data_IF_752645858783
#
_entry.id   IF_752645858783
#
_cell.length_a   1.000
_cell.length_b   1.000
_cell.length_c   1.000
_cell.angle_alpha   90.00
_cell.angle_beta   90.00
_cell.angle_gamma   90.00
#
_symmetry.space_group_name_H-M   'P 1'
#
loop_
_entity.id
_entity.type
_entity.pdbx_description
1 polymer ?
#
# COMPACT_ATOMS: atom_id res chain seq x y z
N UNK A 1 14.07 -28.09 30.11
CA UNK A 1 14.95 -28.66 30.70
C UNK A 1 15.69 -30.03 30.48
N UNK A 2 16.88 -30.39 30.42
CA UNK A 2 17.43 -31.74 30.00
C UNK A 2 17.46 -32.60 28.89
N UNK A 3 18.60 -32.49 27.95
CA UNK A 3 19.35 -33.72 27.36
C UNK A 3 19.77 -35.02 27.79
N UNK A 4 19.79 -36.09 27.31
CA UNK A 4 20.79 -37.18 27.69
C UNK A 4 20.82 -37.93 26.51
N UNK A 5 21.64 -38.67 25.83
CA UNK A 5 21.58 -40.06 24.96
C UNK A 5 21.83 -41.23 25.12
N UNK A 6 21.08 -42.09 24.56
CA UNK A 6 21.49 -43.14 24.34
C UNK A 6 20.95 -44.01 22.95
N UNK A 7 22.48 -44.26 22.74
CA UNK A 7 23.69 -44.74 23.31
C UNK A 7 23.90 -46.27 22.79
N UNK A 8 24.03 -47.01 21.85
CA UNK A 8 24.44 -48.25 21.27
C UNK A 8 26.13 -48.26 20.54
N UNK A 9 26.60 -48.35 21.41
CA UNK A 9 27.86 -48.18 21.53
C UNK A 9 28.81 -48.59 19.91
N UNK A 10 30.25 -47.60 19.87
CA UNK A 10 31.61 -48.21 19.58
C UNK A 10 32.04 -46.83 19.34
N UNK A 11 33.32 -46.80 20.04
CA UNK A 11 34.54 -45.80 20.10
C UNK A 11 35.36 -46.80 20.37
N UNK A 12 36.58 -47.14 19.66
CA UNK A 12 37.52 -46.20 19.68
C UNK A 12 38.31 -45.74 18.66
N UNK A 13 39.82 -45.11 18.52
CA UNK A 13 40.62 -44.77 17.70
C UNK A 13 40.50 -43.50 17.01
N UNK A 14 41.12 -42.21 17.31
CA UNK A 14 42.06 -41.57 16.95
C UNK A 14 42.66 -41.60 15.91
N UNK A 15 42.02 -41.22 14.88
CA UNK A 15 42.72 -39.82 13.83
C UNK A 15 41.63 -39.45 12.62
N UNK A 16 42.06 -38.76 11.94
CA UNK A 16 41.09 -37.38 10.89
C UNK A 16 40.32 -36.94 11.96
N UNK A 17 40.52 -35.52 11.01
CA UNK A 17 39.27 -34.31 11.65
C UNK A 17 38.05 -35.05 11.09
N UNK A 18 36.88 -35.37 11.26
CA UNK A 18 35.65 -35.44 10.57
C UNK A 18 35.50 -34.30 9.27
N UNK A 19 35.25 -34.77 8.40
CA UNK A 19 34.89 -33.86 7.30
C UNK A 19 33.27 -33.32 7.67
N UNK A 20 33.47 -32.51 8.19
CA UNK A 20 31.99 -31.48 8.31
C UNK A 20 31.64 -31.47 6.73
N UNK A 21 30.86 -32.40 7.15
CA UNK A 21 30.05 -32.95 5.83
C UNK A 21 29.26 -30.95 6.21
N UNK A 22 29.52 -30.54 5.22
CA UNK A 22 28.09 -29.78 4.79
C UNK A 22 27.64 -29.50 4.08
N UNK A 23 26.72 -29.82 4.39
CA UNK A 23 24.81 -30.49 4.09
C UNK A 23 24.67 -29.30 3.77
N UNK A 24 24.49 -28.70 2.17
CA UNK A 24 24.10 -27.59 1.93
C UNK A 24 22.94 -27.83 2.59
N UNK A 25 22.38 -27.16 3.84
CA UNK A 25 21.13 -26.87 4.62
C UNK A 25 21.15 -25.39 3.83
N UNK A 26 19.88 -25.43 2.52
CA UNK A 26 19.51 -24.37 1.96
C UNK A 26 20.04 -22.99 2.31
N UNK A 27 21.13 -22.58 1.53
CA UNK A 27 21.39 -21.00 1.91
C UNK A 27 19.89 -19.96 1.24
N UNK A 28 19.62 -19.74 2.49
CA UNK A 28 18.37 -18.30 1.78
C UNK A 28 19.33 -17.70 0.35
N UNK A 29 19.01 -18.03 -0.99
CA UNK A 29 19.95 -17.49 -1.98
C UNK A 29 19.98 -15.96 -1.94
N UNK A 30 20.96 -15.26 -1.66
CA UNK A 30 21.48 -13.83 -1.49
C UNK A 30 21.17 -13.83 -2.78
N UNK A 31 20.32 -13.08 -3.05
CA UNK A 31 19.84 -12.78 -4.53
C UNK A 31 20.20 -11.76 -4.42
N UNK A 32 21.55 -11.26 -5.14
CA UNK A 32 22.21 -9.42 -5.41
C UNK A 32 20.65 -8.83 -6.59
N UNK A 33 19.91 -8.11 -5.52
CA UNK A 33 18.78 -7.10 -5.72
C UNK A 33 19.85 -6.26 -6.78
N UNK A 34 19.50 -6.66 -8.01
CA UNK A 34 19.79 -5.53 -8.95
C UNK A 34 19.17 -3.92 -8.63
N UNK A 35 19.83 -3.35 -8.18
CA UNK A 35 20.23 -1.55 -8.59
C UNK A 35 19.03 -1.30 -9.70
N UNK A 36 18.05 -1.98 -10.20
CA UNK A 36 17.35 -2.33 -11.47
C UNK A 36 15.93 -2.51 -10.74
N UNK A 37 15.55 -0.61 -10.67
CA UNK A 37 13.76 -0.35 -10.61
C UNK A 37 12.83 -1.55 -9.61
N UNK A 38 12.98 -1.13 -8.65
CA UNK A 38 11.96 -1.98 -7.35
C UNK A 38 10.82 -2.33 -8.32
N UNK A 39 10.54 -2.99 -8.65
CA UNK A 39 8.97 -3.08 -9.04
C UNK A 39 7.95 -2.57 -7.63
N UNK A 40 7.39 -1.94 -7.78
CA UNK A 40 6.62 -0.94 -7.40
C UNK A 40 6.16 -2.14 -6.30
N UNK A 41 6.06 -2.61 -5.03
CA UNK A 41 5.23 -4.07 -3.84
C UNK A 41 3.95 -2.98 -3.87
N UNK A 42 2.51 -3.76 -4.36
CA UNK A 42 1.28 -3.06 -3.09
C UNK A 42 1.06 -2.45 -2.10
N UNK A 43 2.36 -2.98 -1.41
CA UNK A 43 2.70 -2.88 0.06
C UNK A 43 3.23 -1.64 0.09
N UNK A 44 4.86 -1.20 -0.34
CA UNK A 44 5.06 -0.44 -1.04
C UNK A 44 4.29 1.02 -1.56
N UNK A 45 3.13 0.77 -2.53
CA UNK A 45 2.79 1.86 -2.85
C UNK A 45 1.95 2.27 -2.46
N UNK A 46 0.92 1.64 -1.06
CA UNK A 46 0.10 1.80 -0.29
C UNK A 46 0.77 2.26 1.38
N UNK A 47 1.81 1.63 1.57
CA UNK A 47 2.46 2.91 2.72
C UNK A 47 3.31 4.23 2.31
N UNK A 48 3.66 4.43 0.74
CA UNK A 48 3.61 5.51 0.35
C UNK A 48 2.83 6.49 0.13
N UNK A 49 1.55 6.63 0.08
CA UNK A 49 0.22 6.75 -0.06
C UNK A 49 -0.43 7.27 1.16
N UNK A 50 -0.51 6.07 2.18
CA UNK A 50 -0.50 6.17 3.98
C UNK A 50 0.26 7.75 4.45
N UNK A 51 1.74 7.45 4.16
CA UNK A 51 2.53 8.55 4.39
C UNK A 51 1.96 9.94 3.98
N UNK A 52 2.45 10.33 2.50
CA UNK A 52 1.56 10.80 1.94
C UNK A 52 0.35 11.77 2.55
N UNK A 53 -0.70 10.93 2.73
CA UNK A 53 -1.56 11.17 3.36
C UNK A 53 -1.40 12.16 4.57
N UNK A 54 -0.76 11.32 5.55
CA UNK A 54 -0.58 12.15 6.90
C UNK A 54 -0.06 13.44 6.87
N UNK A 55 1.39 13.25 5.70
CA UNK A 55 1.77 14.94 5.87
C UNK A 55 0.94 16.02 5.02
N UNK A 56 -0.18 15.61 4.14
CA UNK A 56 -0.75 16.20 3.22
C UNK A 56 -2.23 17.01 4.74
N UNK A 57 -2.43 16.14 5.25
CA UNK A 57 -3.36 16.21 6.51
C UNK A 57 -2.88 17.21 7.24
N UNK A 58 -1.56 17.51 7.96
CA UNK A 58 -0.75 18.28 8.86
C UNK A 58 -0.69 19.69 7.81
N UNK A 59 -0.36 19.28 6.64
CA UNK A 59 -0.58 20.49 5.88
C UNK A 59 -1.65 20.88 6.24
N UNK A 60 -2.98 20.38 5.62
CA UNK A 60 -4.17 20.91 5.75
C UNK A 60 -4.56 21.78 6.97
N UNK A 61 -4.26 21.16 8.09
CA UNK A 61 -4.20 21.13 9.43
C UNK A 61 -3.32 22.60 9.74
N UNK A 62 -2.30 22.88 9.55
CA UNK A 62 -1.92 24.23 9.50
C UNK A 62 -2.28 25.21 8.54
N UNK A 63 -2.82 25.07 7.10
CA UNK A 63 -3.43 26.03 6.54
C UNK A 63 -4.62 26.31 7.52
N UNK A 64 -5.37 25.84 8.09
CA UNK A 64 -6.51 26.17 8.80
C UNK A 64 -6.24 26.74 9.97
N UNK A 65 -5.05 26.61 10.71
CA UNK A 65 -4.32 27.14 11.64
C UNK A 65 -4.03 29.03 10.90
N UNK A 66 -3.31 28.76 10.05
CA UNK A 66 -2.97 29.82 9.80
C UNK A 66 -4.84 30.91 8.86
N UNK A 67 -5.09 30.34 8.51
CA UNK A 67 -6.43 31.33 8.38
C UNK A 67 -7.16 32.01 9.28
N UNK A 68 -7.35 30.70 10.47
CA UNK A 68 -8.02 30.83 11.70
C UNK A 68 -7.97 31.81 12.90
N UNK A 69 -6.21 31.88 12.79
CA UNK A 69 -5.51 32.03 14.35
C UNK A 69 -4.78 33.42 14.01
N UNK A 70 -3.22 33.34 12.61
CA UNK A 70 -2.40 33.62 12.45
C UNK A 70 -2.29 34.47 11.48
N UNK A 71 -2.82 34.15 10.21
CA UNK A 71 -3.06 35.29 9.39
C UNK A 71 -4.26 35.00 8.71
N UNK A 72 -5.37 35.77 9.24
CA UNK A 72 -6.83 35.60 8.76
C UNK A 72 -6.49 36.81 7.65
N UNK A 73 -7.52 36.38 6.39
CA UNK A 73 -7.81 37.07 4.99
C UNK A 73 -6.89 36.15 3.82
N UNK A 74 -6.73 36.99 3.04
CA UNK A 74 -6.29 36.36 1.63
C UNK A 74 -5.24 35.47 1.53
N UNK A 75 -4.23 35.33 2.45
CA UNK A 75 -3.01 34.44 2.50
C UNK A 75 -3.55 32.84 3.41
N UNK A 76 -3.90 33.11 4.17
CA UNK A 76 -4.51 31.93 4.82
C UNK A 76 -5.97 31.40 3.93
N UNK A 77 -6.67 31.95 2.99
CA UNK A 77 -7.81 31.53 2.68
C UNK A 77 -7.16 30.69 1.17
N UNK A 78 -5.64 31.31 1.10
CA UNK A 78 -4.67 30.95 -0.19
C UNK A 78 -4.23 29.63 0.35
N UNK A 79 -3.76 29.14 1.91
CA UNK A 79 -3.68 28.67 2.13
C UNK A 79 -4.10 27.18 2.01
N UNK A 80 -5.46 27.42 2.91
CA UNK A 80 -6.50 26.42 2.78
C UNK A 80 -6.76 25.87 1.43
N UNK A 81 -6.81 26.67 0.30
CA UNK A 81 -6.89 25.92 -0.89
C UNK A 81 -6.21 25.34 -1.83
N UNK A 82 -4.90 25.64 -1.04
CA UNK A 82 -3.26 25.40 -2.01
C UNK A 82 -3.18 24.00 -1.23
N UNK A 83 -3.61 23.73 0.21
CA UNK A 83 -3.69 22.57 1.34
C UNK A 83 -5.12 21.72 0.62
N UNK A 84 -6.22 22.07 0.94
CA UNK A 84 -6.94 21.34 0.17
C UNK A 84 -6.95 20.63 -1.00
N UNK A 85 -6.68 21.31 -2.20
CA UNK A 85 -6.26 20.70 -3.41
C UNK A 85 -5.13 19.25 -3.54
N UNK A 86 -4.08 19.83 -2.50
CA UNK A 86 -3.37 18.98 -2.28
C UNK A 86 -3.86 17.41 -1.69
N UNK A 87 -4.10 18.13 -0.74
CA UNK A 87 -4.93 16.77 0.09
C UNK A 87 -6.19 16.32 -0.64
N UNK A 88 -7.03 16.80 -1.56
CA UNK A 88 -7.88 16.24 -2.08
C UNK A 88 -6.93 14.86 -3.14
N UNK A 89 -5.77 15.23 -3.69
CA UNK A 89 -5.70 14.96 -4.85
C UNK A 89 -4.90 13.24 -4.02
N UNK A 90 -4.37 13.38 -2.80
CA UNK A 90 -3.75 12.69 -2.14
C UNK A 90 -4.27 11.73 -1.46
N UNK A 91 -5.83 11.83 -1.69
CA UNK A 91 -7.06 11.11 -0.84
C UNK A 91 -7.53 10.45 -2.44
N UNK A 92 -7.68 10.79 -2.85
CA UNK A 92 -8.37 9.88 -4.28
C UNK A 92 -7.41 9.07 -4.24
N UNK A 93 -5.63 9.38 -4.85
CA UNK A 93 -4.89 8.76 -5.31
C UNK A 93 -4.89 7.11 -4.44
N UNK A 94 -5.23 7.43 -3.09
CA UNK A 94 -4.96 6.35 -1.95
C UNK A 94 -6.20 5.46 -2.08
N UNK A 95 -7.44 6.29 -2.05
CA UNK A 95 -8.65 5.35 -2.58
C UNK A 95 -8.94 4.46 -3.76
N UNK A 96 -8.47 4.99 -5.15
CA UNK A 96 -7.79 4.03 -5.76
C UNK A 96 -6.80 3.19 -5.84
N UNK A 97 -5.89 4.11 -4.98
CA UNK A 97 -4.99 3.00 -4.70
C UNK A 97 -5.49 1.00 -3.82
N UNK A 98 -6.24 1.60 -3.09
CA UNK A 98 -6.55 0.63 -2.09
C UNK A 98 -7.90 -0.14 -3.05
N UNK A 99 -8.92 0.29 -3.43
CA UNK A 99 -9.76 -0.70 -4.60
C UNK A 99 -8.61 -1.67 -5.44
N UNK A 100 -7.52 -0.62 -6.06
CA UNK A 100 -6.86 -1.64 -6.82
C UNK A 100 -6.01 -2.97 -6.19
N UNK A 101 -5.57 -2.45 -4.97
CA UNK A 101 -4.50 -3.19 -4.10
C UNK A 101 -6.07 -4.61 -3.53
N UNK A 102 -6.74 -4.11 -2.88
CA UNK A 102 -8.29 -4.77 -3.05
C UNK A 102 -8.45 -6.16 -3.94
N UNK A 103 -8.50 -5.66 -4.95
CA UNK A 103 -9.11 -6.19 -5.75
C UNK A 103 -8.21 -7.23 -6.43
N UNK A 104 -6.41 -6.53 -6.08
CA UNK A 104 -5.38 -7.82 -6.36
C UNK A 104 -5.70 -8.89 -5.24
N UNK A 105 -5.66 -8.04 -3.92
CA UNK A 105 -5.65 -8.79 -2.73
C UNK A 105 -6.97 -9.86 -2.07
N UNK A 106 -7.80 -9.52 -3.05
CA UNK A 106 -9.22 -10.13 -3.00
C UNK A 106 -9.80 -9.77 -1.56
N UNK A 107 -9.56 -8.38 -1.45
CA UNK A 107 -10.26 -8.16 -0.04
C UNK A 107 -11.66 -7.98 -0.61
N UNK A 108 -12.43 -8.51 0.95
CA UNK A 108 -14.02 -8.09 0.96
C UNK A 108 -14.99 -6.60 0.62
N UNK A 109 -15.29 -6.46 -0.30
CA UNK A 109 -15.56 -4.62 -0.44
C UNK A 109 -15.59 -3.99 0.57
N UNK A 110 -16.54 -4.13 1.73
CA UNK A 110 -16.55 -3.52 3.26
C UNK A 110 -14.69 -3.32 4.10
N UNK A 111 -14.20 -4.01 3.02
CA UNK A 111 -12.84 -3.60 3.88
C UNK A 111 -12.37 -2.67 3.27
N UNK A 112 -12.39 -2.27 1.75
CA UNK A 112 -11.93 -1.52 0.80
C UNK A 112 -12.79 -0.40 1.09
N UNK A 113 -14.22 -0.21 1.29
CA UNK A 113 -14.58 0.97 1.85
C UNK A 113 -14.47 1.40 3.30
N UNK A 114 -13.61 0.41 4.18
CA UNK A 114 -13.21 0.88 5.38
C UNK A 114 -11.98 1.55 5.21
N UNK A 115 -11.02 1.17 4.44
CA UNK A 115 -9.72 1.72 3.65
C UNK A 115 -10.36 2.86 3.26
N UNK A 116 -10.98 3.92 2.59
CA UNK A 116 -11.22 4.96 1.96
C UNK A 116 -12.26 5.39 3.19
N UNK A 117 -12.31 4.93 4.37
CA UNK A 117 -13.30 5.66 5.24
C UNK A 117 -11.99 6.33 6.34
N UNK A 118 -10.79 5.40 6.38
CA UNK A 118 -9.69 5.68 7.25
C UNK A 118 -9.07 6.46 6.64
N UNK A 119 -9.39 7.28 5.12
CA UNK A 119 -8.41 8.32 4.31
C UNK A 119 -9.62 9.51 4.87
N UNK A 120 -11.06 9.76 5.97
CA UNK A 120 -11.13 10.69 5.63
C UNK A 120 -11.50 11.29 7.32
N UNK A 121 -10.59 10.61 7.90
CA UNK A 121 -10.36 10.58 9.17
C UNK A 121 -8.95 11.35 9.53
N UNK A 122 -8.05 12.21 9.74
CA UNK A 122 -7.31 12.33 10.38
C UNK A 122 -6.18 11.36 10.94
N UNK A 123 -5.06 11.23 10.10
CA UNK A 123 -3.94 10.15 10.24
C UNK A 123 -4.44 8.69 10.75
N UNK A 124 -5.64 8.60 9.97
CA UNK A 124 -6.23 7.19 10.37
C UNK A 124 -6.15 6.08 10.07
N UNK A 125 -5.41 6.49 8.23
CA UNK A 125 -4.54 5.92 7.43
C UNK A 125 -2.97 5.18 7.89
N UNK A 126 -2.52 5.53 8.85
CA UNK A 126 -1.31 4.97 9.51
C UNK A 126 -1.58 3.84 9.96
N UNK A 127 -2.53 4.25 11.31
CA UNK A 127 -2.87 2.74 11.81
C UNK A 127 -3.16 1.17 11.56
N UNK A 128 -4.08 1.99 9.85
CA UNK A 128 -4.63 1.65 9.20
C UNK A 128 -4.15 0.48 8.46
N UNK A 129 -3.29 1.42 7.70
CA UNK A 129 -1.81 0.61 7.40
C UNK A 129 -1.15 -0.07 8.10
N UNK A 130 -0.44 -0.12 9.10
CA UNK A 130 0.12 -0.99 10.18
C UNK A 130 -0.97 -2.33 10.61
N UNK A 131 -1.98 -1.82 10.60
CA UNK A 131 -3.23 -3.00 10.94
C UNK A 131 -3.11 -4.11 9.74
N UNK A 132 -3.54 -3.59 8.43
CA UNK A 132 -3.46 -4.44 7.53
C UNK A 132 -1.85 -5.29 6.94
N UNK A 133 -0.79 -4.64 7.11
CA UNK A 133 0.36 -5.02 6.81
C UNK A 133 0.65 -6.05 8.22
N UNK A 134 -0.01 -5.81 9.51
CA UNK A 134 0.15 -7.47 10.65
C UNK A 134 -0.88 -8.05 10.41
N UNK A 135 -2.29 -8.02 9.09
CA UNK A 135 -2.79 -9.34 9.34
C UNK A 135 -1.98 -9.67 7.78
N UNK A 136 -0.96 -9.53 7.25
CA UNK A 136 -0.38 -9.88 6.06
C UNK A 136 -1.49 -9.92 4.78
N UNK A 137 -2.31 -8.96 4.63
CA UNK A 137 -3.78 -8.53 3.82
C UNK A 137 -3.01 -7.86 2.41
N UNK A 138 -1.56 -7.24 2.60
CA UNK A 138 -0.86 -6.47 2.13
C UNK A 138 0.35 -7.70 1.29
N UNK A 139 0.44 -8.90 1.82
CA UNK A 139 1.63 -9.51 1.22
C UNK A 139 1.49 -10.46 0.38
N UNK A 140 2.17 -10.44 -1.02
CA UNK A 140 1.90 -10.80 -1.89
C UNK A 140 2.65 -9.82 -3.78
N UNK A 141 3.08 -10.19 -4.16
CA UNK A 141 3.36 -9.57 -5.56
C UNK A 141 1.79 -9.13 -6.35
N UNK A 142 2.38 -8.17 -7.10
CA UNK A 142 1.19 -8.27 -8.24
C UNK A 142 0.97 -9.41 -8.66
N UNK A 143 -0.41 -9.93 -9.24
CA UNK A 143 -0.86 -11.17 -8.84
C UNK A 143 -1.25 -10.86 -11.22
N UNK A 144 -0.46 -11.26 -11.97
CA UNK A 144 0.17 -11.20 -13.43
C UNK A 144 -0.73 -12.52 -14.02
N UNK A 145 -0.87 -13.76 -13.34
CA UNK A 145 -0.89 -14.90 -13.81
C UNK A 145 -2.60 -15.31 -13.58
N UNK A 146 -2.76 -15.93 -14.05
CA UNK A 146 -4.10 -16.51 -13.55
C UNK A 146 -4.55 -18.24 -12.55
N UNK A 147 -4.82 -17.85 -11.78
CA UNK A 147 -5.58 -18.95 -10.72
C UNK A 147 -6.28 -19.32 -11.11
N UNK A 148 -6.88 -21.01 -11.02
CA UNK A 148 -7.59 -21.78 -10.73
C UNK A 148 -8.93 -21.33 -10.01
N UNK A 149 -9.12 -20.11 -9.16
CA UNK A 149 -9.70 -19.91 -7.90
C UNK A 149 -11.00 -18.98 -8.31
N UNK A 150 -12.38 -19.83 -8.33
CA UNK A 150 -13.20 -19.08 -8.92
C UNK A 150 -13.81 -17.31 -8.47
N UNK A 151 -13.16 -17.04 -7.78
CA UNK A 151 -12.88 -15.34 -7.90
C UNK A 151 -12.00 -14.54 -8.27
N UNK A 152 -10.90 -15.66 -9.10
CA UNK A 152 -10.53 -15.15 -10.38
C UNK A 152 -10.70 -14.72 -11.98
N UNK A 153 -12.41 -15.12 -12.13
CA UNK A 153 -13.13 -15.56 -13.01
C UNK A 153 -13.95 -14.16 -12.99
N UNK A 154 -13.50 -13.40 -12.14
CA UNK A 154 -14.46 -11.59 -12.26
C UNK A 154 -13.52 -10.79 -13.32
N UNK A 155 -14.61 -10.25 -14.28
CA UNK A 155 -14.34 -8.76 -15.26
C UNK A 155 -13.18 -7.88 -14.10
N UNK A 156 -13.40 -8.22 -13.04
CA UNK A 156 -12.47 -7.31 -12.21
C UNK A 156 -10.85 -7.35 -12.19
N UNK A 157 -10.84 -8.85 -12.17
CA UNK A 157 -9.67 -9.83 -11.81
C UNK A 157 -9.17 -9.97 -13.28
N UNK A 158 -10.10 -9.60 -14.65
CA UNK A 158 -9.31 -9.58 -16.20
C UNK A 158 -9.06 -8.58 -16.29
N UNK A 159 -9.54 -7.29 -15.77
CA UNK A 159 -9.17 -6.15 -16.00
C UNK A 159 -8.20 -5.80 -15.47
N UNK A 160 -7.74 -6.07 -13.80
CA UNK A 160 -6.92 -5.78 -13.52
C UNK A 160 -5.14 -6.78 -14.23
N UNK A 161 -5.29 -8.16 -14.60
CA UNK A 161 -4.47 -8.76 -15.10
C UNK A 161 -4.05 -7.77 -16.54
N UNK A 162 -4.62 -7.33 -17.42
CA UNK A 162 -5.32 -6.85 -18.73
C UNK A 162 -4.07 -5.88 -18.19
N UNK A 163 -4.72 -4.70 -17.29
CA UNK A 163 -3.68 -3.58 -16.86
C UNK A 163 -2.35 -3.52 -16.24
N UNK A 164 -1.99 -4.82 -15.74
CA UNK A 164 -0.72 -5.15 -15.06
C UNK A 164 -0.12 -5.58 -15.94
N UNK A 165 -0.51 -6.45 -17.30
CA UNK A 165 0.19 -6.93 -18.08
C UNK A 165 0.87 -5.05 -18.90
N UNK A 166 0.09 -4.09 -18.82
CA UNK A 166 0.24 -2.99 -19.72
C UNK A 166 0.87 -1.80 -18.35
N UNK A 167 1.77 -1.85 -17.44
CA UNK A 167 1.50 -0.93 -16.34
C UNK A 167 1.59 0.62 -16.68
N UNK A 168 2.30 0.97 -18.07
CA UNK A 168 1.97 2.35 -18.76
C UNK A 168 0.48 3.04 -18.45
N UNK A 169 -0.19 1.74 -18.85
CA UNK A 169 -1.58 1.94 -19.43
C UNK A 169 -2.70 1.88 -18.50
N UNK A 170 -2.02 0.72 -17.57
CA UNK A 170 -3.33 1.51 -16.50
C UNK A 170 -2.55 2.61 -15.17
N UNK A 171 -1.03 2.94 -15.44
CA UNK A 171 -1.08 4.12 -14.82
C UNK A 171 -1.79 5.38 -15.40
N UNK A 172 -1.84 5.53 -16.58
CA UNK A 172 -2.93 6.80 -17.41
C UNK A 172 -4.03 6.64 -17.18
N UNK A 173 -4.53 5.54 -16.90
CA UNK A 173 -5.93 5.34 -17.35
C UNK A 173 -6.25 5.24 -15.82
N UNK A 174 -5.79 5.45 -14.41
CA UNK A 174 -5.71 5.53 -13.24
C UNK A 174 -5.21 7.21 -13.19
N UNK A 175 -4.65 7.91 -13.70
CA UNK A 175 -4.71 9.13 -13.25
C UNK A 175 -5.27 10.04 -14.13
N UNK A 176 -5.63 9.42 -15.34
CA UNK A 176 -7.12 9.99 -16.09
C UNK A 176 -8.07 10.14 -15.26
N UNK A 177 -8.50 8.94 -14.78
CA UNK A 177 -9.39 8.63 -13.66
C UNK A 177 -9.55 9.54 -12.22
N UNK A 178 -8.71 9.75 -12.00
CA UNK A 178 -8.56 10.24 -10.54
C UNK A 178 -8.55 12.01 -11.13
N UNK A 179 -7.92 12.05 -12.39
CA UNK A 179 -8.41 13.60 -12.72
C UNK A 179 -9.51 14.22 -13.02
N UNK A 180 -10.28 13.14 -13.54
CA UNK A 180 -11.96 13.31 -14.27
C UNK A 180 -12.61 13.18 -12.75
N UNK A 181 -12.58 12.58 -11.83
CA UNK A 181 -13.43 12.08 -10.64
C UNK A 181 -13.19 13.61 -9.73
N UNK A 182 -11.65 14.14 -9.58
CA UNK A 182 -11.40 15.07 -9.00
C UNK A 182 -12.01 16.22 -9.82
N UNK A 183 -11.57 16.61 -11.05
CA UNK A 183 -12.44 17.44 -11.32
C UNK A 183 -13.97 17.37 -11.20
N UNK A 184 -14.21 16.84 -11.10
CA UNK A 184 -16.36 16.15 -11.27
C UNK A 184 -16.56 16.67 -9.58
N UNK A 185 -15.79 16.26 -8.87
CA UNK A 185 -16.04 16.75 -7.30
C UNK A 185 -15.65 18.23 -7.04
N UNK A 186 -14.62 18.94 -7.77
CA UNK A 186 -14.62 20.30 -7.69
C UNK A 186 -15.91 20.80 -8.23
N UNK A 187 -16.38 20.75 -9.60
CA UNK A 187 -17.44 21.48 -10.12
C UNK A 187 -18.37 20.79 -9.38
N UNK A 188 -19.04 19.93 -8.77
CA UNK A 188 -20.35 19.83 -8.40
C UNK A 188 -20.62 20.96 -6.94
N UNK A 189 -19.47 21.10 -6.04
CA UNK A 189 -19.15 21.87 -5.64
C UNK A 189 -20.13 21.09 -4.12
N UNK A 190 -20.11 22.05 -3.36
CA UNK A 190 -20.98 21.54 -1.85
C UNK A 190 -21.89 21.85 -2.12
N UNK A 191 -23.53 20.64 -2.38
CA UNK A 191 -24.54 21.06 -2.04
C UNK A 191 -25.13 21.57 -1.32
N UNK A 192 -24.96 22.81 -1.18
CA UNK A 192 -24.98 24.19 0.13
C UNK A 192 -24.89 25.63 -0.01
N UNK A 193 -24.18 25.84 -1.05
CA UNK A 193 -23.32 27.48 -1.35
C UNK A 193 -24.19 28.25 -1.90
N UNK A 194 -25.66 28.44 -2.16
CA UNK A 194 -25.96 29.53 -2.09
C UNK A 194 -26.55 30.41 -1.14
N UNK A 195 -26.54 31.57 -1.43
CA UNK A 195 -27.00 32.73 -0.52
C UNK A 195 -26.40 32.59 0.88
#
# INVERSE_FOLDING_TARGET
MLAQCYGDGVQPSTDALPRLNCQAETLPTCHPTPYGVLPVSPRLLYRILSIAEAITWTILITAMLLKYVFAPGAFGDGAVRVGGFVHGLVFLAYGITAVLVGVNQRWRPRLMLLAVATAVVPYATIPFDRWLERRDLLDGGWRREATDDPRDQTVASRLLRFGLARPVLLASVLVVGLVVVFTVLLTMGPPGGQS
#
